data_IF_477336575317
#
_entry.id   IF_477336575317
#
_cell.length_a   1.000
_cell.length_b   1.000
_cell.length_c   1.000
_cell.angle_alpha   90.00
_cell.angle_beta   90.00
_cell.angle_gamma   90.00
#
_symmetry.space_group_name_H-M   'P 1'
#
loop_
_entity.id
_entity.type
_entity.pdbx_description
1 polymer ?
#
# COMPACT_ATOMS: atom_id res chain seq x y z
N UNK A 1 11.38 6.15 6.31
CA UNK A 1 11.08 7.49 6.40
C UNK A 1 10.99 7.41 4.93
N UNK A 2 10.10 8.98 4.19
CA UNK A 2 10.52 8.97 3.01
C UNK A 2 11.96 9.41 2.71
N UNK A 3 12.56 10.55 3.40
CA UNK A 3 13.74 10.51 2.91
C UNK A 3 14.71 9.50 3.04
N UNK A 4 14.28 8.53 3.49
CA UNK A 4 15.61 6.79 3.79
C UNK A 4 15.01 6.23 2.14
N UNK A 5 13.74 6.49 1.90
CA UNK A 5 13.42 5.93 1.06
C UNK A 5 14.73 6.25 -0.51
N UNK A 6 14.28 7.52 -0.52
CA UNK A 6 16.12 8.10 -1.98
C UNK A 6 17.45 7.63 -1.57
N UNK A 7 17.48 6.93 -1.02
CA UNK A 7 19.22 5.68 -0.22
C UNK A 7 19.08 4.59 0.51
N UNK A 8 17.86 4.07 0.32
CA UNK A 8 17.64 2.57 1.30
C UNK A 8 16.69 1.41 -0.05
N UNK A 9 16.27 0.68 0.57
CA UNK A 9 15.13 0.02 0.34
C UNK A 9 14.00 -0.10 0.74
N UNK A 10 12.57 -0.16 0.25
CA UNK A 10 11.34 0.11 0.77
C UNK A 10 10.22 -0.46 0.18
N UNK A 11 8.85 -0.77 0.53
CA UNK A 11 7.88 -0.64 -0.53
C UNK A 11 6.69 0.13 -0.17
N UNK A 12 6.24 0.30 -0.88
CA UNK A 12 5.01 1.34 -1.59
C UNK A 12 3.87 0.52 -1.85
N UNK A 13 2.87 -0.13 -1.16
CA UNK A 13 1.93 -0.87 -1.24
C UNK A 13 0.13 0.12 -1.17
N UNK A 14 -0.16 0.04 -2.32
CA UNK A 14 -1.05 1.03 -2.74
C UNK A 14 -2.57 -0.23 -2.34
N UNK A 15 -3.55 0.32 -1.98
CA UNK A 15 -4.95 -0.21 -2.07
C UNK A 15 -5.93 0.65 -2.07
N UNK A 16 -7.23 0.24 -2.61
CA UNK A 16 -8.31 0.96 -3.21
C UNK A 16 -8.79 1.22 -1.88
N UNK A 17 -9.25 0.46 -0.74
CA UNK A 17 -9.57 1.53 -0.06
C UNK A 17 -9.46 0.55 1.27
N UNK A 18 -9.32 1.61 2.53
CA UNK A 18 -9.29 1.20 4.05
C UNK A 18 -10.30 0.55 4.20
N UNK A 19 -10.67 -0.61 5.09
CA UNK A 19 -11.54 -1.19 5.43
C UNK A 19 -12.21 -2.03 4.44
N UNK A 20 -12.12 -2.08 3.22
CA UNK A 20 -12.53 -3.31 2.72
C UNK A 20 -12.50 -4.49 2.58
N UNK A 21 -12.77 -5.93 2.46
CA UNK A 21 -12.75 -7.08 2.89
C UNK A 21 -11.74 -7.65 2.26
N UNK A 22 -10.93 -7.57 1.18
CA UNK A 22 -9.76 -7.95 0.55
C UNK A 22 -7.92 -7.01 0.91
N UNK A 23 -8.83 -5.71 1.05
CA UNK A 23 -7.80 -5.20 2.27
C UNK A 23 -7.14 -5.09 2.98
N UNK A 24 -8.17 -5.45 4.25
CA UNK A 24 -8.43 -5.49 5.49
C UNK A 24 -7.74 -7.39 5.85
N UNK A 25 -8.72 -8.47 5.25
CA UNK A 25 -8.63 -9.86 6.00
C UNK A 25 -7.24 -10.53 5.17
N UNK A 26 -6.44 -9.82 4.17
CA UNK A 26 -5.96 -10.60 3.42
C UNK A 26 -4.06 -9.80 2.97
N UNK A 27 -4.50 -8.68 2.06
CA UNK A 27 -3.67 -8.24 1.55
C UNK A 27 -2.56 -7.67 2.35
N UNK A 28 -3.17 -6.54 3.42
CA UNK A 28 -2.19 -5.72 4.10
C UNK A 28 -1.37 -6.80 5.49
N UNK A 29 -2.37 -7.78 5.99
CA UNK A 29 -2.14 -8.83 6.94
C UNK A 29 -1.15 -9.61 6.30
N UNK A 30 -1.30 -9.82 5.20
CA UNK A 30 -0.12 -10.54 4.45
C UNK A 30 1.16 -10.21 4.84
N UNK A 31 1.62 -8.60 4.20
CA UNK A 31 2.86 -8.36 5.13
C UNK A 31 2.83 -8.24 6.28
N UNK A 32 1.89 -7.72 6.55
CA UNK A 32 2.13 -7.67 8.14
C UNK A 32 2.70 -8.83 9.27
N UNK A 33 2.19 -9.58 8.74
CA UNK A 33 2.46 -10.88 9.07
C UNK A 33 3.73 -11.69 8.77
N UNK A 34 4.28 -10.98 7.81
CA UNK A 34 5.80 -11.80 6.72
C UNK A 34 6.84 -11.54 7.52
N UNK A 35 7.55 -12.81 7.64
CA UNK A 35 8.42 -12.63 8.86
C UNK A 35 9.78 -12.10 8.39
N UNK A 36 10.04 -11.46 6.95
CA UNK A 36 11.02 -11.29 6.59
C UNK A 36 11.38 -10.01 5.90
N UNK A 37 9.76 -9.41 6.52
CA UNK A 37 9.37 -8.02 5.98
C UNK A 37 10.34 -6.91 6.25
N UNK A 38 11.12 -6.63 7.26
CA UNK A 38 12.21 -6.27 8.03
C UNK A 38 13.37 -5.62 6.77
N UNK A 39 13.81 -7.19 6.15
CA UNK A 39 14.39 -6.69 4.82
C UNK A 39 14.17 -6.28 3.58
N UNK A 40 13.15 -5.85 4.04
CA UNK A 40 12.50 -4.84 2.75
C UNK A 40 12.78 -3.39 2.78
N UNK A 41 13.44 -2.84 4.11
CA UNK A 41 13.28 -1.74 4.37
C UNK A 41 12.12 -1.01 4.68
N UNK A 42 11.98 0.25 4.72
CA UNK A 42 11.10 1.07 4.69
C UNK A 42 9.69 0.65 3.96
N UNK A 43 8.22 0.17 4.71
CA UNK A 43 6.85 -0.08 4.23
C UNK A 43 6.14 0.88 4.30
N UNK A 44 5.30 1.24 3.19
CA UNK A 44 4.13 2.24 3.40
C UNK A 44 3.07 1.22 3.07
N UNK A 45 2.05 1.89 3.46
CA UNK A 45 0.55 1.25 2.81
C UNK A 45 -0.27 2.97 2.45
N UNK A 46 -0.48 2.99 1.33
CA UNK A 46 -1.12 4.30 0.42
C UNK A 46 -2.67 3.96 0.30
N UNK A 47 -3.94 4.88 0.71
CA UNK A 47 -4.91 4.72 0.25
C UNK A 47 -5.14 6.18 -0.08
N UNK A 48 -6.02 6.33 -1.04
CA UNK A 48 -6.86 7.57 -1.02
C UNK A 48 -8.56 7.57 -0.10
N UNK A 49 -8.12 8.08 1.23
CA UNK A 49 -8.47 8.00 2.16
C UNK A 49 -8.26 9.39 2.76
N UNK A 50 -8.93 10.10 3.89
CA UNK A 50 -8.40 10.84 4.47
C UNK A 50 -7.14 10.58 5.89
N UNK A 51 -6.55 10.97 6.77
CA UNK A 51 -5.49 10.73 7.47
C UNK A 51 -6.05 10.26 8.76
N UNK A 52 -7.53 10.49 8.91
CA UNK A 52 -8.67 9.76 10.57
C UNK A 52 -8.68 7.83 10.39
N UNK A 53 -9.63 7.98 8.60
CA UNK A 53 -9.58 6.91 8.60
C UNK A 53 -8.47 6.35 8.08
N UNK A 54 -7.09 6.11 7.95
CA UNK A 54 -5.69 5.53 8.05
C UNK A 54 -5.24 5.50 9.40
N UNK A 55 -5.74 6.32 10.10
CA UNK A 55 -4.87 6.47 11.18
C UNK A 55 -5.55 5.26 11.85
N UNK A 56 -7.15 4.92 12.14
CA UNK A 56 -8.11 3.78 12.62
C UNK A 56 -7.80 2.54 12.54
N UNK A 57 -7.60 2.46 10.79
CA UNK A 57 -7.40 1.51 9.92
C UNK A 57 -5.90 0.55 10.22
N UNK A 58 -4.96 1.68 10.38
CA UNK A 58 -4.03 0.98 10.79
C UNK A 58 -3.87 0.53 12.73
N UNK A 59 -4.62 1.00 13.34
CA UNK A 59 -5.24 0.76 14.74
C UNK A 59 -5.31 -0.44 14.23
N UNK A 60 -6.25 -0.69 14.04
CA UNK A 60 -7.02 -1.89 13.60
C UNK A 60 -5.96 -3.17 13.02
N UNK A 61 -5.27 -3.08 12.40
CA UNK A 61 -4.78 -3.99 11.91
C UNK A 61 -3.06 -4.57 12.34
N UNK A 62 -2.87 -2.92 12.89
CA UNK A 62 -1.32 -3.19 13.53
C UNK A 62 -0.95 -2.62 15.24
N UNK A 63 -2.20 -2.14 15.94
CA UNK A 63 -2.31 -1.99 17.41
C UNK A 63 -1.11 -1.51 17.55
N UNK A 64 -0.11 -2.42 17.78
CA UNK A 64 1.33 -2.63 18.58
C UNK A 64 2.55 -2.05 17.94
N UNK A 65 2.10 -1.74 16.82
CA UNK A 65 3.01 -0.89 15.49
C UNK A 65 3.87 -2.01 15.34
N UNK A 66 3.78 -3.40 15.31
CA UNK A 66 4.85 -4.58 15.35
C UNK A 66 5.57 -4.68 13.92
N UNK A 67 4.89 -4.78 13.03
CA UNK A 67 5.37 -4.69 11.81
C UNK A 67 6.20 -3.57 11.24
N UNK A 68 6.06 -2.35 12.25
CA UNK A 68 6.97 -1.09 11.32
C UNK A 68 6.01 -0.17 10.22
N UNK A 69 5.03 -0.73 9.72
CA UNK A 69 4.58 -0.63 8.61
C UNK A 69 3.86 1.12 9.05
N UNK A 70 4.06 1.53 7.75
CA UNK A 70 3.91 3.35 7.53
C UNK A 70 2.32 3.43 6.94
N UNK A 71 1.24 4.16 7.44
CA UNK A 71 -0.67 4.07 6.73
C UNK A 71 -0.45 5.51 6.59
N UNK A 72 -0.45 5.73 5.22
CA UNK A 72 -0.06 7.10 4.69
C UNK A 72 -1.47 7.23 4.04
N UNK A 73 -2.51 8.44 4.25
CA UNK A 73 -3.50 9.00 3.88
C UNK A 73 -3.29 10.20 1.60
N UNK A 74 -3.75 9.45 0.69
CA UNK A 74 -3.63 10.37 -0.20
C UNK A 74 -5.21 10.91 -0.48
N UNK A 75 -5.67 11.65 0.33
CA UNK A 75 -6.94 12.58 0.47
C UNK A 75 -7.05 13.10 -0.92
N UNK A 76 -6.84 13.68 -2.01
CA UNK A 76 -7.20 14.54 -2.84
C UNK A 76 -6.56 13.16 -4.24
N UNK A 77 -5.82 12.02 -3.74
CA UNK A 77 -5.67 11.22 -5.05
C UNK A 77 -4.25 11.69 -6.12
N UNK A 78 -3.67 12.63 -4.80
CA UNK A 78 -2.33 13.42 -5.79
C UNK A 78 -1.25 12.59 -6.05
N UNK A 79 -1.18 11.77 -4.88
CA UNK A 79 -0.05 10.78 -4.49
C UNK A 79 -0.10 9.57 -5.94
N UNK A 80 -1.53 8.83 -5.75
CA UNK A 80 -1.67 8.26 -6.88
C UNK A 80 -1.76 8.91 -8.39
N UNK A 81 -2.68 9.65 -8.25
CA UNK A 81 -2.33 9.98 -10.13
C UNK A 81 -0.83 10.33 -10.59
N UNK A 82 -0.07 10.69 -9.99
CA UNK A 82 1.66 11.38 -10.22
C UNK A 82 1.90 9.92 -10.36
N UNK A 83 1.79 8.87 -10.19
CA UNK A 83 2.14 7.20 -10.56
C UNK A 83 1.33 6.66 -11.78
N UNK A 84 0.35 7.46 -12.19
CA UNK A 84 -0.52 6.97 -13.18
C UNK A 84 -1.23 5.22 -12.32
N UNK A 85 -1.61 5.29 -11.07
CA UNK A 85 -1.81 4.07 -10.73
C UNK A 85 -3.16 4.42 -9.79
N UNK A 86 -4.15 5.48 -10.24
CA UNK A 86 -5.38 5.58 -10.06
C UNK A 86 -6.28 5.27 -10.75
N UNK A 87 -7.78 4.76 -10.86
CA UNK A 87 -8.70 4.24 -11.38
C UNK A 87 -10.17 5.22 -10.72
N UNK A 88 -10.95 5.18 -11.83
CA UNK A 88 -12.50 5.73 -11.43
C UNK A 88 -13.34 4.28 -10.78
N UNK A 89 -13.34 4.80 -9.71
CA UNK A 89 -13.81 4.16 -8.36
C UNK A 89 -15.36 4.57 -8.43
N UNK A 90 -15.80 5.70 -9.02
CA UNK A 90 -16.95 6.64 -8.74
C UNK A 90 -18.13 5.56 -8.21
N UNK A 91 -18.16 4.65 -9.07
CA UNK A 91 -19.44 4.11 -9.07
C UNK A 91 -19.51 3.06 -7.52
N UNK A 92 -18.49 3.09 -7.55
CA UNK A 92 -18.67 1.67 -6.39
C UNK A 92 -18.46 2.41 -5.08
N UNK A 93 -17.10 3.55 -4.65
CA UNK A 93 -16.20 3.91 -4.02
C UNK A 93 -16.47 5.79 -3.67
N UNK A 94 -17.31 6.16 -4.42
CA UNK A 94 -17.61 7.75 -4.47
C UNK A 94 -16.91 8.86 -5.15
N UNK A 95 -15.16 8.29 -5.34
CA UNK A 95 -14.65 8.77 -5.72
C UNK A 95 -13.74 8.24 -6.96
N UNK A 96 -12.55 8.61 -7.37
CA UNK A 96 -11.51 8.25 -8.01
C UNK A 96 -10.43 7.37 -6.47
N UNK A 97 -9.77 5.61 -6.70
CA UNK A 97 -8.91 5.54 -5.75
C UNK A 97 -7.83 4.74 -6.74
N UNK A 98 -7.08 4.11 -5.66
CA UNK A 98 -5.81 4.18 -5.75
C UNK A 98 -6.12 2.59 -6.45
N UNK A 99 -5.34 2.34 -7.69
CA UNK A 99 -5.30 0.61 -8.00
C UNK A 99 -4.78 -0.16 -6.77
N UNK A 100 -4.31 -1.25 -6.75
CA UNK A 100 -4.08 -2.15 -5.70
C UNK A 100 -2.22 -2.57 -6.64
N UNK A 101 -1.41 -2.17 -5.73
CA UNK A 101 -0.14 -2.44 -6.30
C UNK A 101 0.73 -2.64 -5.15
N UNK A 102 2.47 -3.23 -5.38
CA UNK A 102 2.90 -3.01 -4.19
C UNK A 102 4.54 -2.58 -5.60
N UNK A 103 5.30 -1.42 -4.89
CA UNK A 103 6.58 -0.98 -5.64
C UNK A 103 7.49 -1.28 -4.82
N UNK A 104 8.56 -1.89 -5.62
CA UNK A 104 10.02 -2.31 -4.70
C UNK A 104 10.42 -1.22 -5.37
N UNK A 105 11.23 -0.14 -4.00
CA UNK A 105 11.87 0.97 -3.93
C UNK A 105 13.19 0.65 -3.62
N UNK A 106 14.15 0.97 -4.94
CA UNK A 106 15.72 1.26 -4.28
C UNK A 106 16.39 2.30 -4.46
N UNK A 107 16.76 3.34 -3.92
CA UNK A 107 17.61 4.29 -3.93
C UNK A 107 17.00 5.73 -4.38
N UNK A 108 15.51 5.73 -4.30
CA UNK A 108 14.23 6.79 -4.72
C UNK A 108 13.62 6.33 -6.15
N UNK A 109 13.96 5.46 -6.50
CA UNK A 109 13.37 4.77 -7.70
C UNK A 109 12.45 3.69 -7.90
N UNK A 110 11.65 3.33 -8.37
CA UNK A 110 10.86 2.10 -8.79
C UNK A 110 11.49 1.04 -9.27
N UNK A 111 12.16 0.14 -8.71
CA UNK A 111 13.11 -1.02 -9.28
C UNK A 111 11.99 -2.30 -9.90
N UNK A 112 10.96 -2.63 -9.41
CA UNK A 112 9.52 -3.19 -9.91
C UNK A 112 8.54 -3.15 -9.15
N UNK A 113 7.19 -2.64 -10.28
CA UNK A 113 5.91 -2.91 -10.08
C UNK A 113 5.26 -3.90 -10.28
N UNK A 114 4.40 -4.05 -8.99
CA UNK A 114 3.72 -5.12 -9.01
C UNK A 114 1.82 -4.73 -8.91
N UNK A 115 1.40 -4.05 -10.21
CA UNK A 115 0.08 -3.83 -10.30
C UNK A 115 -0.79 -4.45 -10.65
N UNK A 116 -1.92 -4.67 -10.41
CA UNK A 116 -3.05 -5.77 -10.41
C UNK A 116 -3.69 -5.34 -11.81
N UNK A 117 -3.64 -6.03 -12.31
CA UNK A 117 -4.89 -5.44 -13.86
C UNK A 117 -5.77 -5.36 -14.53
N UNK A 118 -6.59 -5.87 -13.47
CA UNK A 118 -8.11 -5.50 -13.06
C UNK A 118 -8.39 -4.30 -11.76
N UNK A 119 -6.86 -3.49 -11.57
CA UNK A 119 -7.05 -2.22 -10.51
C UNK A 119 -7.23 -2.80 -9.28
N UNK A 120 -7.87 -4.09 -8.89
CA UNK A 120 -7.67 -4.29 -7.09
C UNK A 120 -8.42 -5.85 -6.68
N UNK A 121 -7.85 -7.15 -8.00
CA UNK A 121 -7.65 -8.22 -7.80
C UNK A 121 -6.52 -8.25 -6.85
N UNK A 122 -5.96 -9.71 -6.40
CA UNK A 122 -4.87 -9.51 -5.14
C UNK A 122 -4.31 -10.43 -6.10
N UNK A 123 -3.26 -11.06 -6.81
CA UNK A 123 -2.29 -11.90 -7.29
C UNK A 123 -1.20 -11.75 -6.89
N UNK A 124 -0.64 -10.44 -8.07
CA UNK A 124 0.71 -10.00 -8.42
C UNK A 124 1.13 -8.99 -7.31
N UNK A 125 -0.01 -8.67 -6.88
CA UNK A 125 0.65 -7.66 -5.58
C UNK A 125 0.82 -8.16 -3.90
N UNK A 126 0.42 -9.60 -3.88
CA UNK A 126 0.54 -10.14 -2.90
C UNK A 126 1.60 -9.86 -1.71
N UNK A 127 1.79 -10.39 -1.07
CA UNK A 127 3.70 -10.39 0.09
C UNK A 127 4.27 -11.53 -0.75
N UNK A 128 3.97 -13.01 -0.93
CA UNK A 128 4.82 -13.64 -1.55
C UNK A 128 4.60 -13.83 -2.72
N UNK A 129 4.34 -12.78 -3.66
CA UNK A 129 4.99 -12.53 -5.49
C UNK A 129 5.98 -11.85 -5.10
N UNK A 130 5.70 -10.42 -4.26
CA UNK A 130 6.60 -9.42 -4.33
C UNK A 130 8.07 -9.73 -3.29
N UNK A 131 7.97 -10.02 -2.17
CA UNK A 131 9.05 -10.44 -1.44
C UNK A 131 9.49 -12.10 -1.28
N UNK A 132 8.72 -12.92 -1.85
CA UNK A 132 8.79 -14.12 -1.97
C UNK A 132 10.02 -14.84 -2.33
#
# INVERSE_FOLDING_TARGET
SIPKLLKGKGLIIGVPAAFSPSCSESHIPGYINYKNLKDAGDVFVVSVNDPFVMKAWAHDLDADKKSGIRFLADPDCKFTKALDLDFDATPILGNHRSKRYALVIEDGKVKEAHVEPDNTGMSVSVVDKVLG
#
